data_IF_536776012858
#
_entry.id   IF_536776012858
#
_cell.length_a   1.000
_cell.length_b   1.000
_cell.length_c   1.000
_cell.angle_alpha   90.00
_cell.angle_beta   90.00
_cell.angle_gamma   90.00
#
_symmetry.space_group_name_H-M   'P 1'
#
loop_
_entity.id
_entity.type
_entity.pdbx_description
1 polymer ?
#
# COMPACT_ATOMS: atom_id res chain seq x y z
N UNK A 1 -12.94 9.59 0.32
CA UNK A 1 -11.97 10.45 -0.06
C UNK A 1 -10.86 9.51 -0.93
N UNK A 2 -10.35 10.18 -2.63
CA UNK A 2 -9.22 9.49 -3.00
C UNK A 2 -8.18 10.43 -3.50
N UNK A 3 -6.57 9.95 -3.24
CA UNK A 3 -5.95 11.11 -3.29
C UNK A 3 -4.62 9.97 -3.92
N UNK A 4 -4.22 10.80 -5.06
CA UNK A 4 -3.26 9.91 -6.08
C UNK A 4 -1.95 11.35 -6.18
N UNK A 5 -0.49 10.69 -5.32
CA UNK A 5 0.61 11.25 -5.11
C UNK A 5 1.34 10.99 -6.73
N UNK A 6 1.47 11.94 -7.44
CA UNK A 6 2.18 11.51 -8.88
C UNK A 6 3.77 12.81 -8.84
N UNK A 7 4.75 12.42 -9.82
CA UNK A 7 5.54 13.12 -9.90
C UNK A 7 6.82 12.58 -10.16
N UNK A 8 7.94 13.22 -10.83
CA UNK A 8 9.16 12.62 -11.18
C UNK A 8 9.98 11.52 -10.47
N UNK A 9 11.13 10.97 -10.59
CA UNK A 9 11.82 10.56 -9.73
C UNK A 9 12.52 11.31 -8.54
N UNK A 10 12.63 11.39 -7.24
CA UNK A 10 13.22 12.05 -6.47
C UNK A 10 12.36 13.50 -5.77
N UNK A 11 11.18 13.12 -6.56
CA UNK A 11 10.36 14.44 -6.39
C UNK A 11 9.87 14.40 -5.03
N UNK A 12 9.50 13.68 -4.38
CA UNK A 12 9.55 13.76 -2.57
C UNK A 12 8.10 12.31 -2.49
N UNK A 13 7.54 12.16 -3.50
CA UNK A 13 6.65 11.46 -3.62
C UNK A 13 6.54 10.42 -2.25
N UNK A 14 6.59 9.17 -2.12
CA UNK A 14 7.00 8.48 -1.12
C UNK A 14 6.53 9.21 0.38
N UNK A 15 7.55 9.98 0.66
CA UNK A 15 8.17 10.98 2.18
C UNK A 15 6.51 11.80 2.54
N UNK A 16 6.06 12.24 1.07
CA UNK A 16 4.98 13.11 0.82
C UNK A 16 3.25 12.16 1.11
N UNK A 17 3.37 11.15 0.81
CA UNK A 17 2.24 10.10 0.76
C UNK A 17 2.69 9.66 2.43
N UNK A 18 3.68 9.07 2.89
CA UNK A 18 3.57 8.59 4.31
C UNK A 18 3.39 9.99 5.18
N UNK A 19 3.73 11.34 5.37
CA UNK A 19 3.51 12.48 5.99
C UNK A 19 1.66 12.49 5.62
N UNK A 20 1.05 12.73 4.67
CA UNK A 20 -0.37 12.97 4.71
C UNK A 20 -0.94 11.65 4.97
N UNK A 21 -0.68 10.41 4.81
CA UNK A 21 -1.45 9.53 5.51
C UNK A 21 -1.71 9.49 7.10
N UNK A 22 -0.12 9.43 7.77
CA UNK A 22 -0.28 9.82 9.45
C UNK A 22 -0.45 10.58 9.63
N UNK A 23 -0.96 12.05 9.12
CA UNK A 23 -1.78 13.27 9.41
C UNK A 23 -2.70 12.74 9.94
N UNK A 24 -3.22 12.48 8.52
CA UNK A 24 -4.87 12.27 8.46
C UNK A 24 -4.99 11.19 9.64
N UNK A 25 -4.53 9.79 9.72
CA UNK A 25 -4.79 8.97 10.78
C UNK A 25 -4.30 9.67 12.16
N UNK A 26 -4.35 10.24 12.67
CA UNK A 26 -3.81 10.87 13.86
C UNK A 26 -4.83 12.07 13.89
N UNK A 27 -5.70 12.78 13.19
CA UNK A 27 -7.01 13.29 13.07
C UNK A 27 -8.02 12.54 13.26
N UNK A 28 -7.73 11.30 12.96
CA UNK A 28 -9.23 10.37 13.50
C UNK A 28 -9.94 9.37 12.23
N UNK A 29 -8.98 10.02 11.05
CA UNK A 29 -9.31 9.36 9.60
C UNK A 29 -8.93 7.74 9.70
N UNK A 30 -10.24 7.26 8.67
CA UNK A 30 -9.47 5.94 8.44
C UNK A 30 -8.88 5.67 6.98
N UNK A 31 -7.41 5.67 7.07
CA UNK A 31 -6.44 5.85 6.08
C UNK A 31 -6.26 4.14 5.85
N UNK A 32 -6.34 4.05 4.65
CA UNK A 32 -5.53 2.93 3.41
C UNK A 32 -4.38 3.65 2.91
N UNK A 33 -3.34 3.68 2.75
CA UNK A 33 -2.17 3.83 1.93
C UNK A 33 -1.84 3.04 1.21
N UNK A 34 -2.48 3.37 -0.02
CA UNK A 34 -1.33 2.09 -0.87
C UNK A 34 -0.13 2.37 -1.78
N UNK A 35 0.72 1.58 -2.24
CA UNK A 35 2.19 1.92 -2.28
C UNK A 35 1.89 0.73 -3.79
N UNK A 36 2.18 1.92 -4.50
CA UNK A 36 1.63 1.50 -6.35
C UNK A 36 3.42 1.48 -7.10
N UNK A 37 4.51 2.11 -6.25
CA UNK A 37 5.43 2.10 -6.95
C UNK A 37 6.63 0.94 -7.20
N UNK A 38 7.24 1.28 -8.52
CA UNK A 38 7.97 0.23 -8.94
C UNK A 38 8.95 -0.64 -7.79
N UNK A 39 9.32 0.46 -6.78
CA UNK A 39 10.36 0.58 -6.07
C UNK A 39 9.94 0.51 -4.54
N UNK A 40 8.75 -0.28 -4.18
CA UNK A 40 7.91 -0.18 -2.90
C UNK A 40 8.54 0.40 -1.39
N UNK A 41 8.11 1.58 -1.07
CA UNK A 41 9.24 2.20 0.06
C UNK A 41 8.43 2.81 1.54
N UNK A 42 7.12 2.73 0.95
CA UNK A 42 6.35 3.31 1.78
C UNK A 42 5.90 2.94 2.80
N UNK A 43 6.45 1.37 3.53
CA UNK A 43 5.94 0.67 4.28
C UNK A 43 7.05 1.32 5.51
N UNK A 44 7.99 1.33 5.37
CA UNK A 44 9.32 1.97 5.93
C UNK A 44 8.88 3.71 6.57
N UNK A 45 8.79 4.29 5.03
CA UNK A 45 8.70 5.77 5.57
C UNK A 45 7.54 5.80 6.51
N UNK A 46 6.47 4.82 6.29
CA UNK A 46 4.92 5.03 7.50
C UNK A 46 5.55 4.75 8.78
N UNK A 47 7.15 3.55 8.75
CA UNK A 47 7.27 3.05 10.13
C UNK A 47 6.15 1.53 10.64
N UNK A 48 6.28 1.11 9.42
CA UNK A 48 5.38 -0.90 9.38
C UNK A 48 6.78 -1.81 9.92
N UNK A 49 7.90 -1.08 9.64
CA UNK A 49 9.06 -1.98 10.28
C UNK A 49 9.51 -2.44 8.93
N UNK A 50 10.94 -3.30 9.27
CA UNK A 50 11.48 -3.84 7.71
C UNK A 50 11.01 -5.12 7.70
N UNK A 51 10.73 -5.90 8.74
CA UNK A 51 10.25 -7.67 8.79
C UNK A 51 8.81 -7.93 7.80
N UNK A 52 8.11 -6.55 8.44
CA UNK A 52 6.62 -6.78 7.52
C UNK A 52 6.38 -6.09 6.55
N UNK A 53 7.28 -5.02 6.09
CA UNK A 53 7.30 -4.09 4.68
C UNK A 53 8.31 -5.56 4.01
N UNK A 54 9.34 -6.32 4.62
CA UNK A 54 9.86 -7.11 3.49
C UNK A 54 8.98 -8.25 3.20
N UNK A 55 7.67 -8.64 4.46
CA UNK A 55 6.82 -9.90 4.07
C UNK A 55 5.60 -9.31 2.81
N UNK A 56 5.53 -8.12 3.02
CA UNK A 56 4.95 -7.47 2.05
C UNK A 56 4.96 -7.36 0.45
N UNK A 57 6.54 -7.20 0.45
CA UNK A 57 7.19 -7.35 -0.87
C UNK A 57 7.64 -8.75 -1.38
N UNK A 58 7.63 -9.73 -0.45
CA UNK A 58 7.02 -11.53 -1.05
C UNK A 58 6.06 -11.19 -1.31
N UNK A 59 5.09 -11.09 -0.46
CA UNK A 59 3.74 -11.50 -1.25
C UNK A 59 3.27 -10.84 -2.43
N UNK A 60 3.62 -9.72 -2.61
CA UNK A 60 3.81 -8.79 -3.83
C UNK A 60 4.49 -9.90 -5.20
N UNK A 61 5.03 -10.14 -4.82
CA UNK A 61 6.31 -10.55 -5.60
C UNK A 61 5.57 -12.14 -6.51
N UNK A 62 5.43 -12.89 -5.25
CA UNK A 62 4.38 -13.92 -5.56
C UNK A 62 2.91 -14.35 -6.27
N UNK A 63 2.08 -12.98 -6.38
CA UNK A 63 1.21 -12.59 -6.92
C UNK A 63 1.50 -12.15 -8.05
N UNK A 64 2.55 -11.43 -8.65
CA UNK A 64 2.88 -11.06 -9.61
C UNK A 64 3.84 -12.39 -10.50
N UNK A 65 4.17 -13.18 -10.09
CA UNK A 65 4.59 -14.79 -10.38
C UNK A 65 3.37 -15.23 -10.89
N UNK A 66 2.35 -15.44 -10.17
CA UNK A 66 1.52 -15.83 -10.21
C UNK A 66 1.80 -17.18 -9.33
N UNK A 67 2.27 -17.21 -8.15
CA UNK A 67 2.39 -18.25 -6.95
C UNK A 67 1.27 -18.33 -6.07
N UNK A 68 0.61 -17.00 -6.12
CA UNK A 68 -0.65 -16.49 -5.33
C UNK A 68 -1.42 -16.17 -6.19
N UNK A 69 -3.07 -15.97 -5.83
CA UNK A 69 -4.01 -15.55 -5.99
C UNK A 69 -4.14 -14.39 -5.98
N UNK A 70 -4.78 -13.38 -6.69
CA UNK A 70 -5.54 -12.01 -6.32
C UNK A 70 -6.55 -12.47 -5.56
N UNK A 71 -6.37 -11.61 -4.74
CA UNK A 71 -7.31 -10.79 -3.53
C UNK A 71 -8.82 -10.48 -4.19
N UNK A 72 -10.00 -11.52 -4.35
CA UNK A 72 -11.21 -10.96 -5.21
C UNK A 72 -11.69 -9.65 -4.64
N UNK A 73 -11.13 -9.00 -3.58
CA UNK A 73 -12.15 -8.29 -2.98
C UNK A 73 -11.43 -7.27 -2.28
N UNK A 74 -11.91 -6.08 -1.94
CA UNK A 74 -10.91 -4.70 -1.32
C UNK A 74 -10.59 -5.05 0.33
N UNK A 75 -11.44 -6.25 1.01
CA UNK A 75 -11.00 -6.26 2.74
C UNK A 75 -9.82 -7.77 2.29
N UNK A 76 -10.07 -8.37 1.34
CA UNK A 76 -9.40 -9.26 0.91
C UNK A 76 -7.87 -8.96 1.05
N UNK A 77 -7.44 -7.87 -0.19
CA UNK A 77 -6.70 -7.01 0.06
C UNK A 77 -5.90 -6.78 1.19
N UNK A 78 -6.24 -5.88 2.02
CA UNK A 78 -6.18 -5.03 3.14
C UNK A 78 -6.02 -6.85 4.32
N UNK A 79 -6.38 -7.86 4.48
CA UNK A 79 -6.42 -8.70 5.16
C UNK A 79 -5.11 -10.16 4.94
N UNK A 80 -5.25 -10.15 3.49
CA UNK A 80 -3.89 -10.99 3.07
C UNK A 80 -2.49 -10.28 2.70
N UNK A 81 -2.24 -8.78 2.31
CA UNK A 81 -1.44 -7.72 1.34
C UNK A 81 -1.53 -6.22 2.21
N UNK A 82 -2.35 -6.77 3.40
CA UNK A 82 -1.72 -5.79 4.25
C UNK A 82 -1.21 -5.94 5.74
N UNK A 83 -0.48 -4.55 5.84
CA UNK A 83 -0.10 -4.47 7.45
C UNK A 83 -0.27 -3.47 7.86
N UNK A 84 -1.05 -3.02 9.65
CA UNK A 84 -0.81 -1.81 9.88
C UNK A 84 0.07 -1.36 10.39
N UNK A 85 0.29 0.28 10.04
CA UNK A 85 1.12 0.78 10.36
C UNK A 85 0.45 2.14 11.43
N UNK A 86 1.64 2.93 12.11
CA UNK A 86 1.64 3.67 13.39
C UNK A 86 0.33 4.67 12.89
N UNK A 87 -0.45 5.31 13.52
CA UNK A 87 -1.40 6.38 13.64
C UNK A 87 -2.61 6.08 13.04
N UNK A 88 -2.79 4.75 13.06
CA UNK A 88 -4.03 4.27 12.53
C UNK A 88 -3.98 4.11 11.03
N UNK A 89 -3.15 4.05 10.56
CA UNK A 89 -2.75 3.86 8.63
C UNK A 89 -3.14 2.44 8.44
N UNK A 90 -3.55 2.06 7.41
CA UNK A 90 -3.23 0.42 7.22
C UNK A 90 -2.85 1.10 5.85
N UNK A 91 -1.51 -0.48 5.62
CA UNK A 91 -0.62 -0.24 4.39
C UNK A 91 -1.15 -1.44 3.41
N UNK A 92 -0.98 -1.49 2.05
CA UNK A 92 -1.22 -2.68 1.26
C UNK A 92 -0.12 -2.53 -0.15
N UNK A 93 0.55 -3.14 -0.62
CA UNK A 93 0.99 -3.01 -1.50
C UNK A 93 1.20 -3.56 -2.93
N UNK A 94 0.31 -3.16 -3.95
CA UNK A 94 -0.21 -3.49 -5.16
C UNK A 94 0.45 -2.60 -6.15
N UNK A 95 0.32 -4.10 -7.30
CA UNK A 95 1.53 -3.80 -8.60
C UNK A 95 -0.07 -3.40 -9.57
N UNK A 96 -1.21 -4.28 -9.33
CA UNK A 96 -1.84 -4.89 -10.74
C UNK A 96 -3.30 -4.26 -9.83
N UNK A 97 -4.07 -3.66 -10.31
CA UNK A 97 -5.90 -3.81 -9.91
C UNK A 97 -6.42 -4.16 -11.49
N UNK A 98 -6.88 -5.56 -11.70
CA UNK A 98 -7.74 -6.25 -12.52
C UNK A 98 -8.74 -5.52 -12.58
N UNK A 99 -9.93 -5.13 -13.46
CA UNK A 99 -11.50 -4.74 -13.36
C UNK A 99 -11.64 -6.01 -14.30
N UNK A 100 -12.54 -7.62 -13.89
CA UNK A 100 -13.35 -8.33 -14.26
C UNK A 100 -13.90 -7.27 -15.37
N UNK A 101 -13.88 -7.41 -16.75
CA UNK A 101 -15.36 -6.99 -17.56
C UNK A 101 -16.64 -6.80 -16.89
N UNK A 102 -17.27 -5.83 -16.90
CA UNK A 102 -18.57 -6.22 -16.73
C UNK A 102 -18.46 -6.77 -18.46
N UNK A 103 -19.85 -7.63 -18.26
CA UNK A 103 -20.19 -8.48 -18.82
C UNK A 103 -21.66 -7.91 -19.87
#
# INVERSE_FOLDING_TARGET
>A
MKIAVVGKGGAGKTTTSAVLARSLGRRGARVVALDCDTNPNLGLSLGVGDSETERLLTLRDQVDEGEAEHAPTWDDILDRYGADAPDGVRLSVITRIENPEPG
#
